data_IF_749260051999
#
_entry.id   IF_749260051999
#
_cell.length_a   1.000
_cell.length_b   1.000
_cell.length_c   1.000
_cell.angle_alpha   90.00
_cell.angle_beta   90.00
_cell.angle_gamma   90.00
#
_symmetry.space_group_name_H-M   'P 1'
#
loop_
_entity.id
_entity.type
_entity.pdbx_description
1 polymer ?
#
# COMPACT_ATOMS: atom_id res chain seq x y z
N UNK A 1 -13.19 -21.21 3.63
CA UNK A 1 -12.13 -20.34 2.63
C UNK A 1 -12.64 -18.43 2.88
N UNK A 2 -11.75 -17.80 4.52
CA UNK A 2 -12.20 -16.60 4.51
C UNK A 2 -11.40 -15.49 3.34
N UNK A 3 -12.21 -14.87 3.38
CA UNK A 3 -11.93 -13.69 1.98
C UNK A 3 -10.84 -12.78 2.68
N UNK A 4 -9.87 -12.26 2.32
CA UNK A 4 -9.10 -11.70 2.69
C UNK A 4 -10.32 -10.07 3.19
N UNK A 5 -9.83 -9.29 4.40
CA UNK A 5 -10.19 -7.80 4.63
C UNK A 5 -9.82 -7.07 3.65
N UNK A 6 -11.29 -6.35 2.97
CA UNK A 6 -10.81 -5.53 2.22
C UNK A 6 -9.98 -4.16 2.53
N UNK A 7 -9.08 -3.81 1.81
CA UNK A 7 -8.52 -2.45 1.76
C UNK A 7 -9.10 -0.98 2.18
N UNK A 8 -9.41 -0.23 3.13
CA UNK A 8 -10.07 1.07 3.03
C UNK A 8 -8.73 2.25 3.02
N UNK A 9 -9.22 3.39 2.51
CA UNK A 9 -8.49 4.51 2.52
C UNK A 9 -9.44 5.51 2.45
N UNK A 10 -9.40 6.51 3.56
CA UNK A 10 -10.65 7.96 3.51
C UNK A 10 -10.03 8.62 3.40
N UNK A 11 -10.31 9.61 2.42
CA UNK A 11 -9.78 10.55 1.72
C UNK A 11 -10.37 11.69 3.15
N UNK A 12 -9.95 12.53 3.52
CA UNK A 12 -10.61 13.78 4.36
C UNK A 12 -10.44 15.34 3.66
N UNK A 13 -11.17 16.51 3.64
CA UNK A 13 -10.52 17.88 3.19
C UNK A 13 -10.17 18.48 4.83
N UNK A 14 -9.05 18.78 3.95
CA UNK A 14 -8.10 19.37 4.97
C UNK A 14 -8.31 20.49 5.56
N UNK A 15 -9.45 21.32 5.30
CA UNK A 15 -9.92 22.11 5.92
C UNK A 15 -11.05 22.32 6.98
N UNK A 16 -11.82 21.06 6.60
CA UNK A 16 -12.98 20.86 7.75
C UNK A 16 -13.01 19.95 8.28
N UNK A 17 -11.83 18.97 7.96
CA UNK A 17 -11.50 17.58 8.89
C UNK A 17 -12.78 16.71 8.48
N UNK A 18 -13.50 16.99 7.12
CA UNK A 18 -14.51 16.22 7.45
C UNK A 18 -14.24 15.20 6.50
N UNK A 19 -14.98 13.53 6.47
CA UNK A 19 -14.55 12.56 5.32
C UNK A 19 -15.16 12.98 3.98
N UNK A 20 -14.38 12.93 3.00
CA UNK A 20 -14.87 13.16 1.47
C UNK A 20 -15.34 12.02 1.00
N UNK A 21 -14.87 10.90 0.92
CA UNK A 21 -14.70 9.90 0.65
C UNK A 21 -14.26 8.50 0.77
N UNK A 22 -14.87 6.89 0.90
CA UNK A 22 -14.06 5.91 1.26
C UNK A 22 -13.84 5.34 0.19
N UNK A 23 -12.56 4.86 -0.02
CA UNK A 23 -12.16 3.95 -1.42
C UNK A 23 -11.82 2.59 -0.94
N UNK A 24 -12.62 1.59 -1.56
CA UNK A 24 -12.50 -0.13 -0.72
C UNK A 24 -12.00 -0.57 -2.16
N UNK A 25 -10.98 -1.86 -1.51
CA UNK A 25 -10.39 -2.31 -2.78
C UNK A 25 -10.10 -3.52 -1.89
N UNK A 26 -10.80 -5.09 -2.88
CA UNK A 26 -10.87 -6.38 -2.04
C UNK A 26 -9.13 -7.08 -1.91
N UNK A 27 -8.80 -6.66 -3.15
CA UNK A 27 -7.42 -7.35 -3.73
C UNK A 27 -6.96 -6.13 -3.83
N UNK A 28 -5.16 -6.81 -3.94
CA UNK A 28 -4.03 -5.99 -4.31
C UNK A 28 -3.63 -6.25 -5.97
N UNK A 29 -3.53 -5.41 -6.82
CA UNK A 29 -3.76 -6.03 -8.08
C UNK A 29 -2.11 -6.53 -8.86
N UNK A 30 -2.16 -7.72 -9.58
CA UNK A 30 -0.52 -7.96 -9.26
C UNK A 30 0.48 -7.01 -10.40
N UNK A 31 -0.40 -6.06 -11.17
CA UNK A 31 0.75 -5.60 -10.92
C UNK A 31 2.02 -4.30 -9.62
N UNK A 32 0.78 -4.78 -8.63
CA UNK A 32 1.67 -3.90 -7.55
C UNK A 32 2.41 -4.72 -7.13
N UNK A 33 2.36 -5.84 -7.20
CA UNK A 33 3.93 -6.80 -6.60
C UNK A 33 5.08 -6.11 -6.73
N UNK A 34 5.35 -6.30 -7.69
CA UNK A 34 6.43 -5.65 -8.23
C UNK A 34 7.23 -4.45 -7.21
N UNK A 35 6.26 -3.65 -7.35
CA UNK A 35 6.30 -2.17 -6.76
C UNK A 35 6.65 -2.47 -5.44
N UNK A 36 5.93 -2.88 -4.60
CA UNK A 36 6.22 -3.28 -3.19
C UNK A 36 7.29 -4.14 -3.02
N UNK A 37 7.57 -4.90 -3.37
CA UNK A 37 8.82 -5.35 -3.14
C UNK A 37 10.28 -4.73 -3.18
N UNK A 38 10.11 -3.86 -4.39
CA UNK A 38 11.39 -3.18 -4.63
C UNK A 38 11.56 -2.04 -3.48
N UNK A 39 9.95 -1.51 -2.85
CA UNK A 39 9.92 -0.71 -2.31
C UNK A 39 10.75 -1.18 -0.73
N UNK A 40 10.35 -2.40 -0.21
CA UNK A 40 10.56 -3.20 0.80
C UNK A 40 12.33 -3.62 1.00
N UNK A 41 12.71 -3.64 -0.30
CA UNK A 41 14.15 -4.15 -0.28
C UNK A 41 14.76 -2.74 -0.26
N UNK A 42 14.42 -1.23 -0.44
CA UNK A 42 14.40 -0.43 -0.66
C UNK A 42 14.87 -0.10 1.35
N UNK A 43 13.82 0.15 1.61
CA UNK A 43 13.30 0.28 3.28
C UNK A 43 15.18 -0.60 3.80
N UNK A 44 14.97 -2.10 3.29
CA UNK A 44 16.40 -2.61 3.89
C UNK A 44 17.31 -2.02 3.83
N UNK A 45 17.94 -1.69 2.61
CA UNK A 45 18.77 -1.20 2.01
C UNK A 45 19.50 0.27 2.74
N UNK A 46 18.66 1.24 2.84
CA UNK A 46 19.14 2.30 3.26
C UNK A 46 18.90 2.67 4.87
N UNK A 47 18.09 1.51 5.31
CA UNK A 47 18.11 1.73 7.02
C UNK A 47 17.17 3.07 7.45
N UNK A 48 16.02 3.18 6.56
CA UNK A 48 15.64 4.16 6.74
C UNK A 48 14.62 4.46 5.80
N UNK A 49 14.01 5.72 6.18
CA UNK A 49 12.28 6.29 4.99
C UNK A 49 13.10 6.86 4.28
N UNK A 50 13.00 7.35 3.24
CA UNK A 50 13.96 8.34 2.51
C UNK A 50 11.94 9.22 1.68
N UNK A 51 12.82 10.47 1.67
CA UNK A 51 11.39 11.40 0.95
C UNK A 51 11.16 10.16 -0.40
N UNK A 52 12.40 10.09 -0.81
CA UNK A 52 11.49 9.28 -2.80
C UNK A 52 10.46 8.49 -2.61
N UNK A 53 11.25 7.76 -0.65
CA UNK A 53 10.50 6.48 -0.78
C UNK A 53 8.68 6.55 -0.70
N UNK A 54 8.78 7.59 0.95
CA UNK A 54 7.44 8.35 0.93
C UNK A 54 7.06 8.54 -0.20
N UNK A 55 7.28 9.13 -1.06
CA UNK A 55 6.63 9.42 -2.64
C UNK A 55 6.05 8.24 -3.18
N UNK A 56 6.85 6.97 -3.32
CA UNK A 56 6.74 6.05 -3.89
C UNK A 56 5.45 5.29 -3.44
N UNK A 57 5.82 5.18 -1.81
CA UNK A 57 4.28 4.59 -1.40
C UNK A 57 3.02 5.38 -1.55
N UNK A 58 3.00 6.56 -1.48
CA UNK A 58 1.78 7.39 -1.84
C UNK A 58 1.47 6.79 -3.26
N UNK A 59 2.17 6.56 -4.21
CA UNK A 59 2.05 6.35 -5.45
C UNK A 59 1.63 5.10 -5.55
N UNK A 60 2.23 3.82 -5.11
CA UNK A 60 1.53 2.58 -4.86
C UNK A 60 0.47 3.00 -4.45
N UNK A 61 -0.20 3.26 -3.89
CA UNK A 61 -1.31 3.36 -2.92
C UNK A 61 -2.36 3.84 -3.90
N UNK A 62 -1.84 4.77 -4.86
CA UNK A 62 -2.73 5.39 -5.47
C UNK A 62 -3.45 4.47 -7.20
N UNK A 63 -1.81 3.72 -7.29
CA UNK A 63 -2.24 2.58 -8.22
C UNK A 63 -3.02 1.65 -7.56
N UNK A 64 -3.19 0.99 -6.59
CA UNK A 64 -3.20 -0.04 -6.35
C UNK A 64 -5.01 0.25 -6.10
N UNK A 65 -5.43 1.38 -6.01
CA UNK A 65 -6.60 2.10 -6.27
C UNK A 65 -7.43 2.49 -7.66
N UNK A 66 -6.68 1.95 -8.43
CA UNK A 66 -6.85 2.48 -9.72
C UNK A 66 -6.80 3.76 -10.56
N UNK A 67 -6.06 4.33 -9.56
CA UNK A 67 -6.01 5.60 -10.22
C UNK A 67 -7.75 6.36 -9.98
N UNK A 68 -8.21 6.33 -8.76
CA UNK A 68 -9.41 7.00 -8.57
C UNK A 68 -9.42 8.12 -7.65
N UNK A 69 -7.86 8.53 -7.65
CA UNK A 69 -7.74 9.65 -7.15
C UNK A 69 -6.19 9.98 -7.45
N UNK A 70 -5.76 11.01 -7.13
CA UNK A 70 -4.46 11.60 -7.77
C UNK A 70 -3.39 11.46 -5.91
N UNK A 71 -2.16 11.61 -6.98
CA UNK A 71 -1.36 11.23 -5.72
C UNK A 71 -1.40 12.95 -4.68
N UNK A 72 -1.79 13.63 -5.47
CA UNK A 72 -2.24 15.35 -4.33
C UNK A 72 -3.06 15.06 -3.78
N UNK A 73 -4.03 14.18 -4.23
CA UNK A 73 -5.20 13.93 -2.95
C UNK A 73 -4.86 12.96 -1.93
N UNK A 74 -4.22 12.42 -2.19
CA UNK A 74 -3.27 11.77 -1.02
C UNK A 74 -2.43 12.28 -0.18
N UNK A 75 -1.63 13.45 -0.94
CA UNK A 75 -0.94 14.31 0.04
C UNK A 75 -2.06 14.85 1.07
N UNK A 76 -3.00 15.90 0.41
CA UNK A 76 -3.72 16.79 1.51
C UNK A 76 -4.61 16.27 2.49
N UNK A 77 -4.62 14.43 2.25
CA UNK A 77 -6.35 14.54 2.24
C UNK A 77 -6.25 13.00 3.04
N UNK A 78 -5.25 12.15 2.96
CA UNK A 78 -5.11 10.82 3.53
C UNK A 78 -4.16 10.71 4.80
N UNK A 79 -5.28 10.12 5.87
CA UNK A 79 -4.20 10.30 6.82
C UNK A 79 -3.12 9.43 7.49
N UNK A 80 -2.30 9.35 7.91
CA UNK A 80 -0.73 9.11 8.18
C UNK A 80 -1.01 7.51 8.38
N UNK A 81 -1.92 7.70 9.44
CA UNK A 81 -2.27 5.93 10.17
C UNK A 81 -2.97 4.97 9.54
N UNK A 82 -4.05 5.93 8.53
CA UNK A 82 -4.58 4.75 7.66
C UNK A 82 -3.82 4.79 6.75
N UNK A 83 -3.01 5.39 5.72
CA UNK A 83 -2.51 5.14 4.69
C UNK A 83 -1.31 3.65 5.59
N UNK A 84 -0.49 4.47 6.67
CA UNK A 84 0.48 2.93 7.35
C UNK A 84 -0.44 1.69 7.13
N UNK A 85 -1.80 1.74 7.67
CA UNK A 85 -2.50 -0.05 7.35
C UNK A 85 -2.28 -0.30 6.11
N UNK A 86 -2.72 0.80 4.88
CA UNK A 86 -3.05 0.39 3.47
C UNK A 86 -1.52 -0.26 3.24
N UNK A 87 -0.24 0.24 3.23
CA UNK A 87 1.08 0.16 3.20
C UNK A 87 1.19 -1.21 3.37
N UNK A 88 1.01 -1.67 4.74
CA UNK A 88 1.38 -2.83 5.36
C UNK A 88 0.71 -3.89 4.87
N UNK A 89 -0.62 -3.52 4.75
CA UNK A 89 -1.88 -5.14 3.98
C UNK A 89 -0.76 -5.38 2.45
N UNK A 90 -0.64 -4.07 1.76
CA UNK A 90 0.08 -4.25 0.45
C UNK A 90 1.11 -5.05 0.77
N UNK A 91 2.25 -5.14 1.57
CA UNK A 91 3.33 -5.34 1.52
C UNK A 91 3.04 -6.39 2.27
N UNK A 92 2.12 -7.29 3.15
CA UNK A 92 2.58 -8.29 3.78
C UNK A 92 1.85 -9.24 2.98
N UNK A 93 0.83 -8.96 1.71
CA UNK A 93 0.49 -9.51 0.92
C UNK A 93 1.37 -10.20 -0.41
N UNK A 94 2.64 -9.44 -0.53
CA UNK A 94 3.52 -9.31 -1.35
C UNK A 94 4.46 -10.34 -0.41
N UNK A 95 4.73 -10.48 0.73
CA UNK A 95 5.73 -11.09 1.58
C UNK A 95 4.93 -12.28 1.53
N UNK A 96 3.72 -12.64 1.67
CA UNK A 96 3.25 -14.23 1.94
C UNK A 96 3.28 -14.23 0.38
N UNK A 97 3.77 -14.54 -0.44
CA UNK A 97 3.62 -14.78 -2.05
C UNK A 97 4.91 -15.04 -2.18
N UNK A 98 5.84 -14.19 -1.07
CA UNK A 98 7.20 -14.44 -2.03
C UNK A 98 7.96 -15.62 -0.81
N UNK A 99 7.37 -15.67 0.20
CA UNK A 99 7.42 -16.91 1.15
C UNK A 99 6.76 -17.86 1.10
N UNK A 100 5.70 -18.07 0.32
CA UNK A 100 4.74 -19.27 -0.39
C UNK A 100 5.29 -19.60 -1.74
N UNK A 101 5.55 -18.74 -2.11
CA UNK A 101 6.26 -18.78 -3.85
C UNK A 101 7.87 -19.73 -3.91
N UNK A 102 8.49 -19.76 -2.67
CA UNK A 102 9.82 -20.54 -2.78
C UNK A 102 9.63 -22.21 -2.48
N UNK A 103 9.74 -23.24 -3.33
CA UNK A 103 9.43 -24.11 -2.50
C UNK A 103 10.35 -24.89 -2.52
N UNK A 104 11.88 -24.21 -2.48
CA UNK A 104 13.03 -25.05 -1.46
C UNK A 104 12.54 -24.38 -0.26
N UNK A 105 12.46 -23.37 -0.09
CA UNK A 105 12.25 -23.31 1.70
C UNK A 105 10.69 -24.05 2.02
N UNK A 106 10.06 -24.28 1.56
CA UNK A 106 8.71 -24.80 1.80
C UNK A 106 9.01 -26.61 1.52
N UNK A 107 9.71 -26.74 1.09
CA UNK A 107 10.08 -28.25 0.90
C UNK A 107 11.28 -28.69 2.03
N UNK A 108 12.21 -27.78 2.81
CA UNK A 108 12.91 -27.81 4.19
C UNK A 108 12.39 -28.21 5.37
#
# INVERSE_FOLDING_TARGET
MEMPKPIELTLYDPETNEAIKTYTRSFVPWAILKRAVNIQRSFDASGGVTDEEIDELASIVVAMFGDQFSLDDVSRGADVGEMMVVIQSIISRASQFMSAGNPTKAAS
#
